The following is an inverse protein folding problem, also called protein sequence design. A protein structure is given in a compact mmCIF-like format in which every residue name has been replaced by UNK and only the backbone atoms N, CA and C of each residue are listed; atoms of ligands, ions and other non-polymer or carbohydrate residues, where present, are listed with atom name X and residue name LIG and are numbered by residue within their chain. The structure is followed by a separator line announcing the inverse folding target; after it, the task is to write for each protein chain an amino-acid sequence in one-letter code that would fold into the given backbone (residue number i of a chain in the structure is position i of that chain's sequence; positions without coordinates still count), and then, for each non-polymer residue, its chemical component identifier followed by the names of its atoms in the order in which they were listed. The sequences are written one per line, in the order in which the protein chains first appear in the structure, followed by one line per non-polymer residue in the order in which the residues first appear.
data_IF_693304069534
#
_entry.id   IF_693304069534
#
_cell.length_a   1.000
_cell.length_b   1.000
_cell.length_c   1.000
_cell.angle_alpha   90.00
_cell.angle_beta   90.00
_cell.angle_gamma   90.00
#
_symmetry.space_group_name_H-M   'P 1'
#
loop_
_entity.id
_entity.type
_entity.pdbx_description
1 polymer ?
#
# COMPACT_ATOMS: atom_id res chain seq x y z
N UNK A 1 25.56 -21.11 -20.38
CA UNK A 1 24.38 -21.92 -20.39
C UNK A 1 24.69 -21.89 -22.42
N UNK A 2 24.20 -22.69 -22.41
CA UNK A 2 23.42 -23.11 -24.17
C UNK A 2 22.30 -22.31 -24.43
N UNK A 3 22.53 -22.01 -25.94
CA UNK A 3 21.86 -20.76 -26.22
C UNK A 3 20.34 -21.14 -26.06
N UNK A 4 19.65 -22.33 -25.86
CA UNK A 4 18.86 -23.21 -26.44
C UNK A 4 17.51 -23.51 -25.10
N UNK A 5 17.96 -23.46 -23.77
CA UNK A 5 17.47 -24.30 -22.39
C UNK A 5 16.19 -23.37 -22.63
N UNK A 6 14.48 -24.38 -22.62
CA UNK A 6 13.55 -23.99 -23.01
C UNK A 6 13.44 -22.86 -21.40
N UNK A 7 13.11 -21.72 -21.07
CA UNK A 7 12.23 -21.23 -20.07
C UNK A 7 11.08 -21.50 -19.08
N UNK A 8 11.31 -21.65 -18.26
CA UNK A 8 10.21 -22.13 -17.55
C UNK A 8 9.72 -21.09 -16.51
N UNK A 9 8.07 -21.33 -16.41
CA UNK A 9 7.15 -20.11 -15.80
C UNK A 9 7.80 -20.59 -14.29
N UNK A 10 8.73 -19.40 -13.07
CA UNK A 10 8.84 -19.90 -12.15
C UNK A 10 7.43 -20.33 -10.91
N UNK A 11 6.47 -19.91 -11.41
CA UNK A 11 4.88 -20.40 -10.83
C UNK A 11 4.12 -21.32 -11.25
N UNK A 12 3.96 -22.19 -12.48
CA UNK A 12 3.32 -22.54 -13.14
C UNK A 12 3.71 -23.46 -13.94
N UNK A 13 5.30 -23.37 -14.02
CA UNK A 13 6.35 -24.34 -14.76
C UNK A 13 6.03 -24.52 -16.42
N UNK A 14 5.17 -24.05 -16.77
CA UNK A 14 4.73 -23.69 -18.24
C UNK A 14 5.66 -23.19 -19.17
N UNK A 15 6.12 -23.67 -20.21
CA UNK A 15 6.78 -22.81 -21.64
C UNK A 15 6.15 -21.65 -22.46
N UNK A 16 4.90 -21.49 -22.21
CA UNK A 16 4.17 -20.61 -22.64
C UNK A 16 4.45 -19.09 -22.36
N UNK A 17 5.82 -18.10 -22.61
CA UNK A 17 6.58 -17.26 -22.45
C UNK A 17 6.69 -16.29 -23.57
N UNK A 18 5.89 -15.17 -23.21
CA UNK A 18 6.22 -13.34 -23.97
C UNK A 18 7.28 -13.43 -23.63
N UNK A 19 8.43 -13.13 -24.53
CA UNK A 19 9.71 -12.29 -24.19
C UNK A 19 9.62 -11.15 -24.78
N UNK A 20 9.76 -10.13 -24.11
CA UNK A 20 10.18 -8.77 -24.35
C UNK A 20 11.45 -8.54 -23.72
N UNK A 21 12.55 -7.87 -24.97
CA UNK A 21 14.10 -7.19 -24.96
C UNK A 21 14.05 -6.01 -24.26
N UNK A 22 14.66 -5.58 -23.67
CA UNK A 22 14.45 -4.31 -23.36
C UNK A 22 16.27 -3.65 -23.08
N UNK A 23 16.14 -2.68 -23.41
CA UNK A 23 18.15 -2.31 -23.49
C UNK A 23 17.71 -1.28 -22.08
N UNK A 24 18.85 -1.71 -21.27
CA UNK A 24 18.63 -0.55 -20.06
C UNK A 24 20.21 -0.03 -19.79
N UNK A 25 20.53 0.95 -19.60
CA UNK A 25 21.66 1.58 -18.83
C UNK A 25 21.69 1.16 -17.31
N UNK A 26 23.27 0.53 -17.32
CA UNK A 26 23.65 -0.11 -15.79
C UNK A 26 23.33 0.15 -15.16
N UNK A 27 23.97 1.68 -15.25
CA UNK A 27 24.08 2.96 -14.48
C UNK A 27 23.33 3.56 -13.44
N UNK A 28 22.11 3.87 -14.65
CA UNK A 28 20.90 4.48 -14.18
C UNK A 28 19.62 3.66 -13.63
N UNK A 29 20.01 2.39 -14.47
CA UNK A 29 18.65 1.20 -14.46
C UNK A 29 17.39 2.05 -15.39
N UNK A 30 17.97 3.16 -16.44
CA UNK A 30 16.55 3.75 -16.86
C UNK A 30 16.75 2.67 -18.11
N UNK A 31 15.25 2.84 -18.80
CA UNK A 31 15.40 2.44 -20.05
C UNK A 31 15.68 3.04 -21.07
N UNK A 32 16.41 2.42 -22.05
CA UNK A 32 17.31 3.31 -23.35
C UNK A 32 15.92 3.55 -24.10
N UNK A 33 15.38 4.24 -24.47
CA UNK A 33 14.43 4.11 -26.07
C UNK A 33 15.51 4.15 -26.96
N UNK A 34 14.73 3.72 -27.49
CA UNK A 34 15.23 2.89 -29.37
C UNK A 34 14.97 4.38 -29.99
N UNK A 35 13.76 5.07 -29.90
CA UNK A 35 13.53 6.02 -31.02
C UNK A 35 14.24 7.53 -30.19
N UNK A 36 14.19 7.62 -29.25
CA UNK A 36 15.23 8.58 -29.53
C UNK A 36 16.85 8.80 -29.54
N UNK A 37 17.57 7.71 -29.49
CA UNK A 37 18.42 7.01 -30.26
C UNK A 37 18.39 7.29 -31.93
N UNK A 38 17.73 7.04 -32.60
CA UNK A 38 17.09 6.75 -33.69
C UNK A 38 17.26 8.25 -34.39
N UNK A 39 16.84 9.09 -33.64
CA UNK A 39 16.09 10.13 -34.15
C UNK A 39 17.61 11.42 -34.07
N UNK A 40 18.54 11.12 -32.91
CA UNK A 40 19.67 11.58 -32.78
C UNK A 40 20.36 11.16 -33.96
N UNK A 41 20.38 9.63 -34.31
CA UNK A 41 21.16 9.27 -35.01
C UNK A 41 21.21 10.26 -36.66
N UNK A 42 20.06 10.02 -37.39
CA UNK A 42 19.40 10.44 -38.44
C UNK A 42 19.62 12.30 -38.25
N UNK A 43 19.82 13.07 -37.11
CA UNK A 43 20.23 14.31 -37.11
C UNK A 43 21.41 14.50 -37.52
N UNK A 44 22.32 13.83 -36.82
CA UNK A 44 23.73 13.58 -36.39
C UNK A 44 24.22 13.51 -38.44
N UNK A 45 23.28 12.23 -38.91
CA UNK A 45 23.17 11.72 -40.55
C UNK A 45 23.26 12.64 -41.49
N UNK A 46 21.91 13.76 -41.42
CA UNK A 46 21.52 15.15 -42.01
C UNK A 46 22.56 15.79 -41.81
N UNK A 47 23.16 16.50 -40.94
CA UNK A 47 24.26 17.49 -40.63
C UNK A 47 25.17 17.30 -41.35
N UNK A 48 25.75 15.73 -41.18
CA UNK A 48 27.18 15.32 -42.70
C UNK A 48 26.59 15.61 -43.21
N UNK A 49 25.52 14.89 -43.78
CA UNK A 49 25.13 15.01 -45.11
C UNK A 49 25.23 16.44 -45.91
N UNK A 50 24.39 17.30 -45.00
CA UNK A 50 24.77 19.12 -45.75
C UNK A 50 26.09 19.54 -45.70
N UNK A 51 26.71 18.97 -44.53
CA UNK A 51 27.93 19.74 -44.40
C UNK A 51 28.72 19.17 -45.53
N UNK A 52 28.94 17.79 -46.01
CA UNK A 52 29.53 17.14 -47.10
C UNK A 52 29.24 17.95 -48.69
N UNK A 53 28.46 18.22 -48.48
CA UNK A 53 27.66 18.51 -49.74
C UNK A 53 27.97 20.19 -50.30
N UNK A 54 28.07 20.84 -49.09
CA UNK A 54 28.57 22.21 -49.00
C UNK A 54 30.25 22.06 -49.15
N UNK A 55 30.70 21.71 -48.92
CA UNK A 55 31.85 21.44 -49.09
C UNK A 55 32.24 21.34 -50.85
N UNK A 56 31.60 20.02 -51.15
CA UNK A 56 31.42 19.89 -52.93
C UNK A 56 31.00 20.97 -53.77
N UNK A 57 30.03 21.55 -53.14
CA UNK A 57 29.66 22.80 -53.75
C UNK A 57 30.33 24.11 -53.54
N UNK A 58 31.25 24.36 -52.59
CA UNK A 58 32.19 25.01 -52.48
C UNK A 58 33.54 24.81 -53.55
N UNK A 59 33.55 23.18 -53.97
CA UNK A 59 35.03 23.38 -54.42
C UNK A 59 34.60 22.93 -56.48
N UNK A 60 33.30 22.90 -56.44
CA UNK A 60 32.33 22.99 -58.08
C UNK A 60 31.88 24.34 -58.67
N UNK A 61 31.90 25.16 -57.65
CA UNK A 61 31.06 26.27 -58.10
C UNK A 61 32.23 27.02 -58.77
N UNK A 62 32.23 27.42 -60.28
CA UNK A 62 33.06 28.30 -60.79
C UNK A 62 32.75 29.68 -60.75
N UNK A 63 34.03 30.68 -61.09
CA UNK A 63 33.99 31.66 -60.32
C UNK A 63 33.60 32.71 -60.77
N UNK A 64 32.27 32.67 -61.27
CA UNK A 64 31.85 33.71 -62.23
C UNK A 64 30.20 33.96 -62.02
N UNK A 65 29.67 33.27 -60.65
CA UNK A 65 28.07 34.04 -60.01
C UNK A 65 28.54 33.27 -58.38
N UNK A 66 28.87 34.43 -57.69
CA UNK A 66 28.84 34.42 -56.38
C UNK A 66 27.55 34.18 -55.59
N UNK A 67 27.98 33.56 -55.01
CA UNK A 67 28.63 33.76 -53.47
C UNK A 67 29.70 32.84 -52.98
N UNK A 68 30.52 33.99 -52.17
CA UNK A 68 32.07 33.73 -52.35
C UNK A 68 31.76 32.11 -51.57
N UNK A 69 33.01 31.53 -52.01
CA UNK A 69 33.70 30.02 -51.41
C UNK A 69 33.24 29.41 -50.07
N UNK A 70 34.19 31.13 -49.51
CA UNK A 70 33.79 30.95 -48.09
C UNK A 70 32.62 31.11 -47.16
N UNK A 71 31.66 31.52 -47.92
CA UNK A 71 29.98 32.33 -47.48
C UNK A 71 29.58 30.88 -47.34
N UNK A 72 29.62 29.92 -48.82
CA UNK A 72 29.03 28.60 -48.50
C UNK A 72 29.44 27.46 -47.70
N UNK A 73 31.33 27.38 -47.23
CA UNK A 73 31.68 26.58 -46.25
C UNK A 73 31.05 26.94 -44.87
N UNK A 74 31.02 28.16 -44.84
CA UNK A 74 30.74 28.50 -43.37
C UNK A 74 28.72 28.18 -43.08
N UNK A 75 27.96 28.80 -43.95
CA UNK A 75 27.02 27.77 -44.04
C UNK A 75 26.40 26.35 -43.85
N UNK A 76 27.53 25.90 -44.77
CA UNK A 76 27.60 24.28 -44.78
C UNK A 76 27.92 23.61 -43.25
N UNK A 77 28.96 24.75 -42.32
CA UNK A 77 29.43 24.43 -41.29
C UNK A 77 28.54 24.83 -40.40
N UNK A 78 27.16 25.69 -40.35
CA UNK A 78 26.41 26.05 -39.60
C UNK A 78 25.32 25.11 -39.59
N UNK A 79 24.80 24.33 -40.74
CA UNK A 79 24.22 23.31 -41.01
C UNK A 79 24.87 22.10 -40.30
N UNK A 80 26.22 21.60 -40.25
CA UNK A 80 26.60 20.82 -39.53
C UNK A 80 26.16 20.46 -37.99
N UNK A 81 26.24 22.15 -37.46
CA UNK A 81 26.15 22.69 -35.90
C UNK A 81 24.63 22.65 -35.77
N UNK A 82 24.15 23.14 -36.35
CA UNK A 82 22.30 22.89 -36.23
C UNK A 82 21.99 21.44 -36.03
N UNK A 83 22.46 20.21 -36.92
CA UNK A 83 21.85 19.03 -36.86
C UNK A 83 22.51 18.34 -36.25
N UNK A 84 23.59 18.11 -36.50
CA UNK A 84 24.86 17.59 -35.71
C UNK A 84 25.01 17.78 -33.96
N UNK A 85 24.84 18.92 -33.72
CA UNK A 85 24.68 19.46 -32.28
C UNK A 85 23.65 19.02 -31.35
N UNK A 86 22.36 19.46 -31.74
CA UNK A 86 21.57 18.05 -30.88
C UNK A 86 21.08 17.04 -31.36
N UNK A 87 21.07 16.28 -32.40
CA UNK A 87 21.64 14.82 -32.67
C UNK A 87 22.40 14.29 -31.91
N UNK A 88 23.75 14.74 -31.80
CA UNK A 88 24.74 14.14 -30.64
C UNK A 88 24.00 14.42 -29.38
N UNK A 89 23.39 15.52 -29.26
CA UNK A 89 23.00 16.11 -27.14
C UNK A 89 22.24 14.72 -26.87
N UNK A 90 21.21 14.42 -28.04
CA UNK A 90 20.16 13.31 -28.15
C UNK A 90 20.92 11.88 -27.69
N UNK A 91 21.82 11.51 -28.86
CA UNK A 91 23.01 10.11 -29.16
C UNK A 91 23.77 9.86 -27.89
N UNK A 92 24.25 11.14 -27.02
CA UNK A 92 25.34 11.28 -26.09
C UNK A 92 24.83 10.30 -24.93
N UNK A 93 23.74 10.54 -24.55
CA UNK A 93 23.53 9.27 -23.47
C UNK A 93 23.58 8.02 -23.27
N UNK A 94 23.07 7.81 -24.84
CA UNK A 94 23.35 5.90 -25.22
C UNK A 94 24.33 5.23 -25.42
N UNK A 95 25.63 6.48 -26.14
CA UNK A 95 26.87 6.48 -26.41
C UNK A 95 27.26 5.77 -25.26
N UNK A 96 26.98 7.00 -23.81
CA UNK A 96 27.73 6.81 -22.46
C UNK A 96 27.47 5.80 -21.64
N UNK A 97 25.81 4.99 -21.79
CA UNK A 97 25.89 3.88 -21.43
C UNK A 97 26.39 3.00 -21.19
N UNK A 98 26.42 2.02 -19.53
CA UNK A 98 26.92 0.81 -19.99
C UNK A 98 25.60 0.17 -20.28
N UNK A 99 25.26 -0.33 -21.44
CA UNK A 99 24.15 -0.99 -21.85
C UNK A 99 24.04 -2.68 -21.45
N UNK A 100 22.92 -2.96 -21.04
CA UNK A 100 22.76 -4.23 -20.79
C UNK A 100 20.93 -4.40 -21.45
N UNK A 101 21.12 -5.87 -21.56
CA UNK A 101 19.99 -6.70 -22.22
C UNK A 101 18.93 -6.63 -20.77
N UNK A 102 17.79 -6.19 -20.37
CA UNK A 102 17.10 -6.55 -19.59
C UNK A 102 16.01 -7.81 -20.43
N UNK A 103 15.35 -8.81 -20.49
CA UNK A 103 14.69 -9.55 -20.92
C UNK A 103 13.55 -9.70 -19.97
N UNK A 104 12.37 -9.06 -20.46
CA UNK A 104 11.42 -9.05 -19.49
C UNK A 104 10.40 -10.42 -19.89
N UNK A 105 9.92 -11.29 -19.09
CA UNK A 105 9.19 -12.47 -19.47
C UNK A 105 7.46 -12.30 -18.62
N UNK A 106 6.56 -12.63 -19.77
CA UNK A 106 5.36 -12.66 -19.30
C UNK A 106 5.21 -13.82 -19.38
N UNK A 107 4.20 -14.92 -18.58
CA UNK A 107 3.72 -15.85 -18.40
C UNK A 107 2.20 -15.82 -19.23
N UNK A 108 1.58 -16.50 -20.51
CA UNK A 108 0.85 -15.84 -21.20
C UNK A 108 -0.30 -17.05 -20.45
N UNK A 109 -0.14 -17.60 -19.40
CA UNK A 109 -1.12 -18.70 -18.60
C UNK A 109 -1.34 -18.16 -17.21
N UNK A 110 -0.47 -18.04 -16.45
CA UNK A 110 -0.56 -16.99 -15.07
C UNK A 110 -0.62 -15.98 -14.90
N UNK A 111 -0.22 -15.37 -15.94
CA UNK A 111 0.20 -14.00 -16.27
C UNK A 111 1.04 -13.01 -14.99
N UNK A 112 2.17 -14.32 -14.91
CA UNK A 112 3.47 -14.02 -14.24
C UNK A 112 4.10 -13.22 -14.46
N UNK A 113 4.81 -12.02 -14.18
CA UNK A 113 5.63 -11.15 -15.00
C UNK A 113 6.93 -11.33 -14.19
N UNK A 114 8.11 -11.93 -14.98
CA UNK A 114 9.83 -11.54 -14.24
C UNK A 114 10.49 -10.96 -15.26
N UNK A 115 11.95 -10.63 -14.55
CA UNK A 115 12.83 -10.07 -15.48
C UNK A 115 14.06 -10.71 -14.93
N UNK A 116 14.88 -10.62 -16.16
CA UNK A 116 16.71 -11.29 -16.26
C UNK A 116 17.34 -10.29 -16.84
N UNK A 117 18.22 -9.99 -16.27
CA UNK A 117 19.74 -9.22 -17.28
C UNK A 117 20.34 -10.42 -17.82
N UNK A 118 20.53 -10.15 -19.22
CA UNK A 118 21.54 -10.91 -19.75
C UNK A 118 23.00 -10.63 -18.80
N UNK A 119 23.54 -12.00 -18.52
CA UNK A 119 25.05 -11.97 -17.48
C UNK A 119 24.52 -11.30 -16.53
N UNK A 120 23.43 -11.61 -16.00
CA UNK A 120 23.41 -11.37 -14.16
C UNK A 120 21.54 -11.61 -14.00
N UNK A 121 21.52 -12.59 -13.14
CA UNK A 121 20.45 -12.84 -12.54
C UNK A 121 20.31 -11.68 -11.31
N UNK A 122 19.09 -10.85 -11.80
CA UNK A 122 18.41 -9.61 -11.04
C UNK A 122 17.39 -10.91 -10.10
N UNK A 123 17.43 -10.65 -9.11
CA UNK A 123 16.33 -11.21 -7.62
C UNK A 123 15.87 -10.43 -7.59
N UNK A 124 14.30 -9.87 -7.48
CA UNK A 124 12.98 -9.28 -6.91
C UNK A 124 13.06 -9.67 -5.65
N UNK A 125 13.13 -8.69 -4.46
CA UNK A 125 12.88 -8.74 -3.15
C UNK A 125 11.71 -8.46 -3.23
N UNK A 126 10.70 -9.01 -2.10
CA UNK A 126 9.21 -8.27 -1.65
C UNK A 126 9.66 -7.64 -0.32
N UNK A 127 9.27 -6.40 -0.53
CA UNK A 127 9.55 -5.61 0.54
C UNK A 127 8.13 -4.51 0.72
N UNK A 128 8.03 -4.05 1.88
CA UNK A 128 7.27 -2.80 2.51
C UNK A 128 7.87 -1.70 2.66
N UNK A 129 7.65 -0.70 2.15
CA UNK A 129 8.32 1.08 2.59
C UNK A 129 7.39 1.36 3.17
N UNK A 130 7.46 2.10 4.13
CA UNK A 130 6.65 3.43 4.61
C UNK A 130 6.10 4.17 3.46
N UNK A 131 4.99 4.45 4.18
CA UNK A 131 4.27 5.39 3.16
C UNK A 131 4.13 7.02 3.67
N UNK A 132 3.62 7.91 3.41
CA UNK A 132 3.47 8.91 3.80
C UNK A 132 2.61 9.28 4.91
N UNK A 133 1.80 8.16 5.50
CA UNK A 133 0.90 8.02 6.93
C UNK A 133 1.39 7.11 7.46
N UNK A 134 2.14 6.64 7.66
CA UNK A 134 2.95 5.21 8.54
C UNK A 134 1.94 4.45 7.76
N UNK A 135 1.34 4.12 6.67
CA UNK A 135 1.04 2.70 6.16
C UNK A 135 2.41 2.24 5.43
N UNK A 136 2.50 0.76 5.04
CA UNK A 136 2.86 0.33 4.57
C UNK A 136 3.07 -0.02 3.17
N UNK A 137 3.90 0.56 2.09
CA UNK A 137 3.52 0.75 0.68
C UNK A 137 4.20 -0.74 0.18
N UNK A 138 3.94 -1.73 -0.49
CA UNK A 138 4.05 -3.11 -1.01
C UNK A 138 5.43 -2.74 -2.10
N UNK A 139 6.77 -2.60 -2.25
CA UNK A 139 7.41 -2.72 -3.22
C UNK A 139 8.36 -3.33 -3.68
N UNK A 140 9.11 -3.44 -4.98
CA UNK A 140 10.12 -4.16 -5.16
C UNK A 140 11.44 -3.47 -4.75
N UNK A 141 12.49 -4.71 -4.34
CA UNK A 141 13.88 -4.59 -4.35
C UNK A 141 14.51 -4.88 -5.97
N UNK A 142 15.32 -4.74 -6.35
CA UNK A 142 16.00 -4.93 -7.60
C UNK A 142 17.31 -5.96 -7.00
N UNK A 143 17.78 -6.73 -6.97
CA UNK A 143 18.92 -7.41 -6.45
C UNK A 143 19.85 -7.71 -7.31
N UNK A 144 20.79 -7.01 -7.73
CA UNK A 144 22.06 -7.69 -8.99
C UNK A 144 22.70 -7.80 -8.35
N UNK A 145 23.75 -8.68 -8.94
CA UNK A 145 25.49 -8.89 -8.63
C UNK A 145 25.94 -8.54 -7.52
N UNK A 146 25.98 -6.79 -8.29
CA UNK A 146 27.04 -5.46 -8.02
C UNK A 146 26.02 -4.13 -7.37
N UNK A 147 25.05 -3.98 -7.47
CA UNK A 147 24.33 -3.64 -7.12
C UNK A 147 22.65 -3.75 -6.77
N UNK A 148 22.07 -3.16 -5.86
CA UNK A 148 21.21 -3.03 -5.23
C UNK A 148 19.98 -2.00 -5.78
N UNK A 149 18.96 -2.03 -6.11
CA UNK A 149 17.93 -0.82 -6.33
C UNK A 149 16.42 -0.93 -5.51
N UNK A 150 16.66 0.22 -4.12
CA UNK A 150 15.18 0.42 -3.37
C UNK A 150 14.29 1.01 -4.15
N UNK A 151 12.92 1.24 -4.42
CA UNK A 151 11.87 1.87 -4.79
C UNK A 151 11.53 2.34 -4.03
N UNK A 152 11.47 3.69 -3.00
CA UNK A 152 10.52 4.24 -2.25
C UNK A 152 9.57 5.17 -2.82
N UNK A 153 8.66 5.66 -2.01
CA UNK A 153 7.25 6.59 -2.58
C UNK A 153 7.56 7.70 -3.48
N UNK A 154 8.79 8.34 -2.44
CA UNK A 154 9.28 9.22 -3.53
C UNK A 154 10.60 9.84 -4.03
N UNK A 155 11.31 8.40 -3.71
CA UNK A 155 13.00 8.27 -4.39
C UNK A 155 12.79 7.04 -4.47
N UNK A 156 14.20 6.50 -5.12
CA UNK A 156 14.94 5.44 -5.78
C UNK A 156 16.36 5.81 -5.26
N UNK A 157 16.47 4.47 -3.99
CA UNK A 157 17.87 4.40 -3.91
C UNK A 157 18.60 3.45 -4.35
N UNK A 158 19.75 4.07 -5.25
CA UNK A 158 20.56 3.14 -5.53
C UNK A 158 22.04 3.00 -4.30
N UNK A 159 22.22 1.38 -4.70
CA UNK A 159 22.91 0.79 -3.50
C UNK A 159 24.23 0.16 -4.14
N UNK A 160 25.63 0.31 -4.28
CA UNK A 160 26.73 -0.73 -5.14
C UNK A 160 27.10 -1.98 -3.62
N UNK A 161 27.35 -2.38 -4.18
CA UNK A 161 27.47 -4.20 -3.01
C UNK A 161 28.81 -3.60 -2.12
N UNK A 162 29.89 -3.07 -3.03
CA UNK A 162 31.04 -2.36 -2.10
C UNK A 162 30.61 -1.10 -0.69
N UNK A 163 29.32 -0.98 -1.20
CA UNK A 163 29.16 0.30 -0.11
C UNK A 163 27.81 -0.45 1.10
N UNK A 164 27.35 -1.75 0.49
CA UNK A 164 25.85 -2.13 1.19
C UNK A 164 26.48 -2.40 2.79
N UNK A 165 27.52 -3.01 2.93
CA UNK A 165 27.66 -3.28 4.63
C UNK A 165 27.99 -2.25 5.63
N UNK A 166 27.57 -0.60 4.26
CA UNK A 166 27.64 0.71 5.26
C UNK A 166 25.95 1.50 5.28
N UNK A 167 25.85 1.01 4.01
CA UNK A 167 23.87 1.51 3.49
C UNK A 167 22.99 0.54 4.07
N UNK A 168 23.19 -0.74 4.38
CA UNK A 168 22.24 -1.30 4.68
C UNK A 168 22.39 -1.89 6.50
N UNK A 169 21.54 -1.38 6.93
CA UNK A 169 21.26 -1.79 8.22
C UNK A 169 20.39 -2.61 8.87
N UNK A 170 20.43 -4.02 9.05
CA UNK A 170 19.84 -4.91 9.84
C UNK A 170 19.45 -4.43 11.32
N UNK A 171 18.10 -3.71 11.20
CA UNK A 171 17.71 -3.13 12.57
C UNK A 171 17.88 -4.58 13.62
N UNK A 172 17.26 -6.07 13.08
CA UNK A 172 17.10 -7.05 14.03
C UNK A 172 15.60 -6.66 14.78
N UNK A 173 14.72 -5.60 14.62
CA UNK A 173 13.69 -5.39 15.04
C UNK A 173 12.68 -6.31 14.00
N UNK A 174 11.17 -6.46 13.95
CA UNK A 174 10.42 -7.23 13.40
C UNK A 174 8.97 -5.96 13.47
N UNK A 175 8.49 -5.89 12.13
CA UNK A 175 7.38 -5.23 12.03
C UNK A 175 6.48 -5.54 12.79
N UNK A 176 5.64 -4.70 13.53
CA UNK A 176 4.38 -5.14 14.28
C UNK A 176 3.47 -4.24 13.63
N UNK A 177 2.62 -4.34 13.11
CA UNK A 177 1.15 -4.34 12.77
C UNK A 177 0.33 -4.59 11.29
N UNK A 178 -0.67 -4.67 10.87
CA UNK A 178 -1.54 -5.06 9.70
C UNK A 178 -1.22 -4.39 8.61
N UNK A 179 -1.19 -4.35 7.42
CA UNK A 179 -1.04 -3.54 6.49
C UNK A 179 -2.11 -3.53 5.41
N UNK A 180 -2.66 -2.92 4.93
CA UNK A 180 -4.02 -3.03 3.74
C UNK A 180 -3.89 -3.94 2.51
N UNK A 181 -2.66 -4.14 2.58
CA UNK A 181 -1.39 -5.41 1.35
C UNK A 181 -1.97 -6.77 2.21
N UNK A 182 -1.69 -7.21 3.50
CA UNK A 182 -1.42 -8.37 4.07
C UNK A 182 -1.03 -8.12 5.22
N UNK A 183 -1.19 -9.30 6.22
CA UNK A 183 0.03 -9.42 7.20
C UNK A 183 1.36 -9.32 7.18
N UNK A 184 1.96 -8.23 7.72
CA UNK A 184 3.61 -8.10 7.50
C UNK A 184 3.70 -7.91 8.80
N UNK A 185 3.00 -8.58 10.33
CA UNK A 185 3.38 -8.97 11.40
C UNK A 185 4.42 -9.45 11.88
N UNK A 186 5.68 -9.62 12.19
CA UNK A 186 7.31 -10.17 11.86
C UNK A 186 8.13 -10.30 11.15
N UNK A 187 7.88 -9.74 9.66
CA UNK A 187 8.74 -9.05 9.32
C UNK A 187 9.94 -8.36 9.48
N UNK A 188 11.07 -8.97 9.10
CA UNK A 188 12.60 -8.09 10.01
C UNK A 188 12.04 -6.47 8.94
N UNK A 189 12.69 -5.58 9.86
CA UNK A 189 12.96 -4.53 9.43
C UNK A 189 14.59 -3.80 9.13
N UNK A 190 14.79 -3.38 7.84
CA UNK A 190 16.11 -3.09 7.10
C UNK A 190 16.05 -1.64 7.03
N UNK A 191 17.20 -0.77 6.83
CA UNK A 191 16.96 0.90 6.73
C UNK A 191 18.09 0.33 6.01
N UNK A 192 17.74 1.20 4.78
CA UNK A 192 18.87 1.88 3.85
C UNK A 192 19.03 3.11 3.65
N UNK A 193 20.20 3.24 3.48
CA UNK A 193 20.85 4.88 3.80
C UNK A 193 22.12 5.25 2.37
N UNK A 194 21.86 5.84 1.60
CA UNK A 194 22.72 6.13 0.76
C UNK A 194 22.39 7.65 0.60
N UNK A 195 23.43 8.26 -0.50
CA UNK A 195 23.86 9.83 -0.73
C UNK A 195 22.24 10.03 -1.06
N UNK A 196 21.70 9.61 -1.58
CA UNK A 196 20.73 10.13 -2.23
C UNK A 196 19.15 10.21 -1.38
N UNK A 197 19.86 9.27 0.19
CA UNK A 197 18.73 9.52 1.56
C UNK A 197 18.57 8.60 1.87
N UNK A 198 17.47 8.17 3.16
CA UNK A 198 17.25 6.92 4.05
C UNK A 198 15.58 6.84 3.56
N UNK A 199 15.83 5.79 3.73
CA UNK A 199 14.83 5.03 3.55
C UNK A 199 14.76 3.69 5.15
N UNK A 200 13.97 4.43 6.12
CA UNK A 200 14.04 3.55 7.92
C UNK A 200 12.73 2.58 7.63
N UNK A 201 12.92 1.59 8.43
CA UNK A 201 11.71 1.03 9.02
C UNK A 201 11.15 0.22 7.76
N UNK A 202 12.15 -0.64 6.25
CA UNK A 202 11.44 -1.14 5.11
C UNK A 202 11.45 -2.66 5.78
N UNK A 203 9.79 -3.04 5.57
CA UNK A 203 10.14 -4.28 6.25
C UNK A 203 10.32 -5.13 5.37
N UNK A 204 10.87 -6.63 5.36
CA UNK A 204 11.46 -7.35 4.70
C UNK A 204 11.12 -8.68 4.45
N UNK A 205 10.04 -9.33 3.31
CA UNK A 205 9.88 -10.74 3.47
C UNK A 205 10.93 -11.52 4.15
N UNK A 206 10.53 -12.72 4.46
CA UNK A 206 11.89 -13.67 5.66
C UNK A 206 12.52 -13.83 4.39
N UNK A 207 12.28 -14.64 3.50
CA UNK A 207 12.99 -15.55 2.36
C UNK A 207 14.18 -14.08 1.47
N UNK A 208 13.04 -12.96 1.12
CA UNK A 208 14.05 -12.10 0.78
C UNK A 208 14.97 -11.17 1.43
N UNK A 209 14.81 -11.36 2.85
CA UNK A 209 15.68 -10.79 3.97
C UNK A 209 17.42 -11.97 4.11
N UNK A 210 16.77 -13.05 4.22
CA UNK A 210 18.22 -14.01 4.00
C UNK A 210 18.67 -14.01 2.22
N UNK A 211 17.82 -13.62 1.29
CA UNK A 211 18.93 -13.30 0.16
C UNK A 211 19.58 -12.09 0.47
N UNK A 212 18.89 -10.59 0.89
CA UNK A 212 19.40 -9.54 1.49
C UNK A 212 20.85 -10.09 2.18
N UNK A 213 20.14 -10.27 3.26
CA UNK A 213 21.86 -10.59 4.00
C UNK A 213 22.93 -11.27 3.17
N UNK A 214 22.77 -12.57 2.61
CA UNK A 214 23.88 -13.25 1.37
C UNK A 214 24.27 -12.43 1.16
N UNK A 215 23.92 -11.50 0.17
CA UNK A 215 24.19 -10.44 -0.92
C UNK A 215 24.94 -9.40 0.08
N UNK A 216 24.72 -8.84 1.03
CA UNK A 216 25.64 -7.35 1.82
C UNK A 216 27.09 -8.36 2.22
N UNK A 217 28.07 -7.90 1.55
CA UNK A 217 29.14 -8.49 2.07
C UNK A 217 29.46 -8.34 4.05
N UNK A 218 29.54 -9.35 4.96
CA UNK A 218 29.90 -9.15 6.14
C UNK A 218 31.37 -7.94 6.26
N UNK A 219 30.97 -6.79 6.83
CA UNK A 219 32.34 -6.12 7.33
C UNK A 219 32.98 -6.67 8.22
N UNK A 220 34.36 -6.43 7.94
CA UNK A 220 35.51 -7.44 8.42
C UNK A 220 35.10 -7.23 9.73
N UNK A 221 34.78 -8.06 10.96
CA UNK A 221 34.74 -7.97 12.33
C UNK A 221 33.21 -8.09 12.83
N UNK A 222 31.66 -8.22 11.63
CA UNK A 222 30.46 -8.15 12.44
C UNK A 222 29.91 -9.57 12.24
N UNK A 223 29.52 -10.20 12.41
CA UNK A 223 29.34 -11.35 12.23
C UNK A 223 27.40 -11.38 11.99
N UNK A 224 26.78 -10.94 11.04
CA UNK A 224 25.45 -11.10 10.55
C UNK A 224 24.84 -12.52 11.65
N UNK A 225 24.72 -12.60 12.39
CA UNK A 225 24.00 -13.63 12.96
C UNK A 225 22.36 -13.64 12.39
N UNK A 226 22.31 -14.79 11.59
CA UNK A 226 20.85 -14.87 11.05
C UNK A 226 19.91 -15.17 12.24
N UNK A 227 18.85 -14.58 11.99
CA UNK A 227 18.05 -14.55 12.74
C UNK A 227 17.54 -16.30 12.64
N UNK A 228 17.40 -16.97 13.63
CA UNK A 228 17.17 -18.52 13.61
C UNK A 228 15.22 -18.33 13.56
N UNK A 229 14.85 -18.66 12.26
CA UNK A 229 13.45 -18.58 12.28
C UNK A 229 13.06 -20.15 12.73
N UNK A 230 12.66 -19.55 14.44
CA UNK A 230 12.13 -20.56 15.01
C UNK A 230 10.44 -20.33 14.26
N UNK A 231 10.21 -21.36 13.83
CA UNK A 231 8.69 -22.08 13.23
C UNK A 231 8.01 -21.80 15.35
N UNK A 232 6.92 -20.63 14.70
CA UNK A 232 6.31 -20.25 15.92
C UNK A 232 5.22 -21.77 16.41
N UNK A 233 5.29 -22.34 17.39
CA UNK A 233 4.06 -23.29 18.04
C UNK A 233 2.85 -22.53 18.48
N UNK A 234 2.01 -21.91 17.42
CA UNK A 234 0.89 -21.43 18.01
C UNK A 234 -1.04 -21.81 17.33
N UNK A 235 -0.40 -22.98 16.87
CA UNK A 235 -1.66 -23.53 16.42
C UNK A 235 -2.46 -24.32 17.26
N UNK A 236 -1.17 -25.15 18.08
CA UNK A 236 -1.94 -26.39 19.43
C UNK A 236 -2.67 -25.87 20.50
N UNK A 237 -2.55 -24.46 20.98
CA UNK A 237 -3.26 -23.93 21.60
C UNK A 237 -4.32 -23.08 22.16
N UNK A 238 -4.90 -22.90 20.48
CA UNK A 238 -6.09 -22.48 19.94
C UNK A 238 -6.95 -23.78 20.35
N UNK A 239 -7.05 -24.85 20.13
CA UNK A 239 -7.93 -26.40 20.01
C UNK A 239 -7.82 -26.99 21.55
N UNK A 240 -7.48 -26.10 22.27
CA UNK A 240 -7.53 -26.61 23.91
C UNK A 240 -8.37 -25.45 24.63
N UNK A 241 -8.29 -24.79 24.03
CA UNK A 241 -10.07 -23.26 23.96
C UNK A 241 -10.88 -23.92 23.51
N UNK A 242 -10.64 -24.31 22.51
CA UNK A 242 -12.17 -25.13 21.50
C UNK A 242 -12.69 -26.04 22.57
N UNK A 243 -11.92 -26.73 22.74
CA UNK A 243 -12.12 -27.53 23.74
C UNK A 243 -12.94 -27.88 24.82
N UNK A 244 -12.56 -26.73 25.30
CA UNK A 244 -13.21 -26.40 26.32
C UNK A 244 -14.69 -25.74 26.68
N UNK A 245 -14.73 -24.87 25.33
CA UNK A 245 -16.27 -23.94 24.72
C UNK A 245 -17.33 -25.28 24.95
N UNK A 246 -16.84 -26.21 23.86
CA UNK A 246 -17.40 -27.42 23.81
C UNK A 246 -17.81 -28.32 25.00
N UNK A 247 -17.64 -27.95 25.39
CA UNK A 247 -18.17 -28.98 26.45
C UNK A 247 -19.66 -28.33 27.43
N UNK A 248 -19.67 -26.91 26.74
CA UNK A 248 -20.68 -26.55 27.64
C UNK A 248 -22.46 -26.16 26.66
N UNK A 249 -22.28 -26.10 25.68
CA UNK A 249 -23.32 -26.33 24.52
C UNK A 249 -23.33 -27.12 22.90
N UNK A 250 -23.92 -28.44 23.48
CA UNK A 250 -23.93 -29.54 22.12
C UNK A 250 -24.51 -28.86 20.87
N UNK A 251 -25.29 -28.18 20.55
CA UNK A 251 -25.76 -27.20 19.79
C UNK A 251 -25.19 -26.74 18.63
N UNK A 252 -24.30 -25.88 19.35
CA UNK A 252 -23.06 -24.97 19.20
C UNK A 252 -21.82 -25.37 18.17
N UNK A 253 -22.01 -26.87 18.59
CA UNK A 253 -20.69 -27.78 18.44
C UNK A 253 -21.12 -28.74 17.02
N UNK A 254 -22.69 -28.93 16.82
CA UNK A 254 -23.01 -29.57 15.44
C UNK A 254 -23.33 -28.31 14.89
N UNK A 255 -23.43 -26.82 15.00
CA UNK A 255 -23.57 -26.22 13.82
C UNK A 255 -22.16 -25.98 13.45
N UNK A 256 -21.27 -25.83 14.57
CA UNK A 256 -19.59 -25.49 14.40
C UNK A 256 -18.78 -26.03 13.38
N UNK A 257 -19.00 -27.82 13.28
CA UNK A 257 -18.61 -29.07 12.98
C UNK A 257 -20.08 -29.05 11.45
N UNK A 258 -20.67 -28.48 11.69
CA UNK A 258 -21.44 -28.74 10.25
C UNK A 258 -21.14 -27.66 9.04
N UNK A 259 -20.94 -26.22 9.72
CA UNK A 259 -19.98 -25.03 9.14
C UNK A 259 -18.71 -25.60 8.47
N UNK A 260 -17.59 -26.19 9.24
CA UNK A 260 -15.99 -26.64 8.92
C UNK A 260 -16.67 -27.77 7.61
N UNK A 261 -17.20 -28.94 8.05
CA UNK A 261 -17.56 -29.48 6.69
C UNK A 261 -17.61 -29.23 5.39
N UNK A 262 -18.82 -28.09 5.83
CA UNK A 262 -19.02 -27.68 4.27
C UNK A 262 -17.91 -26.17 3.50
N UNK A 263 -17.21 -26.21 4.73
CA UNK A 263 -15.98 -25.09 4.33
C UNK A 263 -14.50 -26.51 3.38
N UNK A 264 -14.69 -27.24 4.18
CA UNK A 264 -14.05 -28.73 3.62
C UNK A 264 -14.39 -28.98 2.44
N UNK A 265 -15.49 -29.50 2.83
CA UNK A 265 -15.84 -29.82 1.28
C UNK A 265 -16.06 -29.12 -0.12
N UNK A 266 -15.89 -27.74 -0.02
CA UNK A 266 -15.80 -26.70 -1.12
C UNK A 266 -14.20 -26.87 -1.33
N UNK A 267 -13.48 -26.71 -0.56
CA UNK A 267 -12.19 -26.62 -0.79
C UNK A 267 -11.20 -27.69 -1.47
N UNK A 268 -12.45 -28.51 -1.61
CA UNK A 268 -11.42 -30.44 -1.85
C UNK A 268 -12.23 -30.88 -3.43
N UNK A 269 -13.20 -29.60 -3.98
CA UNK A 269 -13.98 -29.88 -5.43
C UNK A 269 -13.66 -28.71 -6.09
N UNK A 270 -12.82 -28.12 -6.56
CA UNK A 270 -13.60 -27.24 -8.19
C UNK A 270 -14.54 -27.51 -8.86
N UNK A 271 -15.57 -26.79 -8.90
CA UNK A 271 -16.86 -26.68 -10.37
C UNK A 271 -18.02 -27.14 -9.62
N UNK A 272 -18.71 -27.46 -10.98
CA UNK A 272 -20.28 -27.83 -10.72
C UNK A 272 -20.96 -28.75 -9.75
N UNK A 273 -19.75 -29.75 -9.10
CA UNK A 273 -20.09 -30.18 -7.93
C UNK A 273 -20.53 -29.69 -6.70
N UNK A 274 -19.50 -28.44 -6.46
CA UNK A 274 -19.70 -27.93 -4.98
C UNK A 274 -21.76 -27.07 -4.84
N UNK A 275 -21.85 -26.83 -6.08
CA UNK A 275 -23.39 -26.53 -6.40
C UNK A 275 -24.00 -27.04 -5.89
N UNK A 276 -24.42 -28.53 -6.43
CA UNK A 276 -24.94 -29.56 -6.11
C UNK A 276 -24.93 -29.99 -4.57
N UNK A 277 -24.49 -29.93 -4.02
CA UNK A 277 -23.90 -30.12 -2.87
C UNK A 277 -24.44 -29.18 -2.09
N UNK A 278 -24.28 -27.86 -2.16
CA UNK A 278 -25.14 -26.72 -1.43
C UNK A 278 -26.75 -26.87 -2.21
N UNK A 279 -27.03 -27.12 -2.59
CA UNK A 279 -28.16 -26.94 -3.49
C UNK A 279 -29.16 -28.06 -2.62
N UNK A 280 -28.38 -29.32 -2.28
CA UNK A 280 -29.26 -30.27 -1.06
C UNK A 280 -29.18 -29.83 -0.09
N UNK A 281 -28.50 -28.96 0.12
CA UNK A 281 -28.62 -27.77 1.96
C UNK A 281 -29.66 -26.71 1.63
N UNK A 282 -29.72 -26.68 0.46
CA UNK A 282 -30.71 -25.58 0.31
C UNK A 282 -32.26 -26.06 1.03
N UNK A 283 -32.85 -27.09 0.87
CA UNK A 283 -33.81 -27.78 1.58
C UNK A 283 -33.83 -27.68 2.90
N UNK A 284 -33.10 -27.27 3.99
CA UNK A 284 -32.89 -26.99 4.85
C UNK A 284 -32.95 -25.63 5.31
N UNK A 285 -34.66 -24.80 5.42
CA UNK A 285 -34.58 -23.34 5.31
C UNK A 285 -34.38 -23.13 7.18
N UNK A 286 -34.14 -24.04 7.75
CA UNK A 286 -33.74 -23.72 9.03
C UNK A 286 -32.20 -22.95 10.02
N UNK A 287 -31.01 -23.49 8.58
CA UNK A 287 -29.90 -23.41 9.77
C UNK A 287 -29.71 -21.11 9.66
N UNK A 288 -30.26 -20.40 8.72
CA UNK A 288 -30.24 -19.12 9.23
C UNK A 288 -31.55 -18.77 9.96
N UNK A 289 -32.93 -19.26 9.60
CA UNK A 289 -33.86 -18.79 10.71
C UNK A 289 -33.14 -18.96 11.71
N UNK A 290 -32.85 -20.18 12.07
CA UNK A 290 -32.30 -20.64 13.63
C UNK A 290 -31.59 -19.55 14.30
N UNK A 291 -30.54 -19.47 13.19
CA UNK A 291 -29.37 -18.27 13.72
C UNK A 291 -30.09 -16.73 14.31
N UNK A 292 -30.72 -16.34 13.32
CA UNK A 292 -31.96 -15.28 13.40
C UNK A 292 -33.04 -15.07 14.44
N UNK A 293 -33.46 -16.59 14.93
CA UNK A 293 -34.33 -16.41 16.55
C UNK A 293 -33.24 -16.91 17.40
N UNK A 294 -32.01 -17.51 16.99
CA UNK A 294 -31.41 -17.57 18.59
C UNK A 294 -30.49 -16.54 19.24
N UNK A 295 -30.54 -15.25 18.09
CA UNK A 295 -30.38 -13.96 18.55
C UNK A 295 -31.25 -13.08 18.97
N UNK A 296 -32.42 -13.37 18.77
CA UNK A 296 -33.62 -12.37 18.80
C UNK A 296 -33.94 -13.01 20.48
N UNK A 297 -34.17 -14.58 21.08
CA UNK A 297 -34.48 -15.25 21.65
C UNK A 297 -33.88 -14.68 23.59
N UNK A 298 -32.42 -14.46 23.39
CA UNK A 298 -31.81 -14.20 24.21
C UNK A 298 -31.35 -12.69 24.41
N UNK A 299 -32.49 -11.79 23.97
CA UNK A 299 -32.02 -10.37 24.91
C UNK A 299 -31.00 -9.49 24.78
N UNK A 300 -30.35 -9.39 23.78
CA UNK A 300 -29.46 -8.48 23.41
C UNK A 300 -30.33 -7.43 23.08
N UNK A 301 -30.76 -6.61 23.98
CA UNK A 301 -31.61 -5.73 23.53
C UNK A 301 -31.05 -4.15 23.08
N UNK A 302 -31.02 -4.70 21.41
CA UNK A 302 -30.54 -3.41 20.74
C UNK A 302 -30.68 -4.60 19.29
N UNK A 303 -31.92 -4.64 18.74
CA UNK A 303 -31.74 -4.72 17.36
C UNK A 303 -33.38 -3.92 16.66
N UNK A 304 -33.28 -2.45 17.52
CA UNK A 304 -34.61 -1.67 16.70
C UNK A 304 -33.56 -1.12 15.36
N UNK A 305 -32.71 -1.24 15.16
CA UNK A 305 -31.93 -1.20 13.54
C UNK A 305 -32.40 -1.91 12.59
N UNK A 306 -33.45 -2.17 12.14
CA UNK A 306 -33.09 -2.72 10.59
C UNK A 306 -32.88 -2.00 9.55
N UNK A 307 -32.24 -0.45 9.93
CA UNK A 307 -31.55 0.36 8.92
C UNK A 307 -29.96 -0.27 9.26
N UNK A 308 -29.40 -0.96 10.39
CA UNK A 308 -28.39 -1.70 10.15
C UNK A 308 -27.82 -2.27 8.66
N UNK A 309 -28.63 -2.85 8.35
CA UNK A 309 -29.03 -3.03 6.62
C UNK A 309 -28.68 -2.15 5.51
N UNK A 310 -28.97 -0.89 6.30
CA UNK A 310 -28.97 0.14 4.75
C UNK A 310 -27.54 0.03 3.67
N UNK A 311 -26.55 -0.62 4.35
CA UNK A 311 -25.36 -0.56 3.60
C UNK A 311 -25.77 -1.30 2.71
N UNK A 312 -25.93 -3.13 2.87
CA UNK A 312 -26.68 -4.36 2.50
C UNK A 312 -27.67 -3.56 1.08
N UNK A 313 -28.58 -2.51 1.81
CA UNK A 313 -30.07 -2.07 0.62
C UNK A 313 -29.30 -0.91 -0.16
N UNK A 314 -28.09 -0.26 0.39
CA UNK A 314 -27.31 0.46 -0.61
C UNK A 314 -26.84 -0.04 -1.21
N UNK A 315 -26.10 -1.60 -1.96
CA UNK A 315 -24.99 -2.11 -2.16
C UNK A 315 -26.72 -2.80 -3.41
N UNK A 316 -27.56 -3.01 -2.66
CA UNK A 316 -28.66 -3.76 -3.48
C UNK A 316 -29.22 -2.64 -5.01
N UNK A 317 -29.30 -1.77 -4.10
CA UNK A 317 -30.26 -0.37 -5.14
C UNK A 317 -29.32 0.21 -5.89
N UNK A 318 -28.19 0.31 -5.81
CA UNK A 318 -27.43 0.89 -7.23
C UNK A 318 -26.93 -0.29 -7.80
N UNK A 319 -27.01 -1.75 -8.38
CA UNK A 319 -26.66 -2.56 -9.20
C UNK A 319 -27.39 -2.93 -9.82
N UNK A 320 -28.07 -2.70 -11.28
CA UNK A 320 -29.07 -2.91 -12.08
C UNK A 320 -28.94 -4.52 -12.52
N UNK A 321 -28.27 -5.26 -12.19
CA UNK A 321 -27.43 -6.58 -12.59
C UNK A 321 -26.54 -7.41 -11.26
N UNK A 322 -27.35 -8.00 -11.31
CA UNK A 322 -27.01 -9.05 -9.79
C UNK A 322 -26.46 -10.36 -10.54
N UNK A 323 -25.15 -10.71 -10.48
CA UNK A 323 -24.81 -12.43 -10.77
C UNK A 323 -25.12 -12.98 -8.92
N UNK A 324 -25.84 -14.22 -9.71
CA UNK A 324 -25.78 -15.39 -8.51
C UNK A 324 -24.77 -15.19 -7.28
N UNK A 325 -23.28 -14.44 -7.54
CA UNK A 325 -22.19 -14.61 -6.95
C UNK A 325 -22.05 -13.73 -6.13
N UNK A 326 -22.64 -12.34 -6.50
CA UNK A 326 -22.73 -11.25 -5.40
C UNK A 326 -23.29 -11.39 -4.21
N UNK A 327 -24.97 -12.03 -4.69
CA UNK A 327 -25.61 -12.07 -3.62
C UNK A 327 -24.70 -13.25 -2.62
N UNK A 328 -23.78 -14.44 -2.88
CA UNK A 328 -23.44 -15.56 -2.00
C UNK A 328 -22.34 -14.47 -1.45
N UNK A 329 -21.59 -14.19 -2.11
CA UNK A 329 -20.15 -13.24 -1.54
C UNK A 329 -20.85 -12.13 -0.27
N UNK A 330 -21.99 -11.60 -0.62
CA UNK A 330 -22.67 -10.78 0.65
C UNK A 330 -22.81 -11.65 1.88
N UNK A 331 -23.77 -12.55 1.46
CA UNK A 331 -24.03 -13.54 2.89
C UNK A 331 -22.37 -14.20 3.43
N UNK A 332 -21.49 -14.69 2.97
CA UNK A 332 -20.32 -14.78 3.41
C UNK A 332 -19.66 -13.75 4.27
N UNK A 333 -20.37 -12.50 3.90
CA UNK A 333 -19.38 -11.36 4.66
C UNK A 333 -19.93 -10.88 5.90
N UNK A 334 -21.84 -11.22 6.11
CA UNK A 334 -22.58 -11.13 6.81
C UNK A 334 -21.99 -12.11 7.71
N UNK A 335 -21.65 -13.53 7.61
CA UNK A 335 -21.56 -14.54 8.51
C UNK A 335 -19.98 -14.73 8.94
N UNK A 336 -19.16 -14.14 8.56
CA UNK A 336 -17.89 -13.31 9.06
C UNK A 336 -17.77 -12.38 10.11
N UNK A 337 -18.76 -11.75 9.67
CA UNK A 337 -19.04 -9.90 10.56
C UNK A 337 -19.59 -10.72 12.01
N UNK A 338 -20.52 -11.82 12.07
CA UNK A 338 -21.33 -12.26 12.95
C UNK A 338 -20.41 -13.29 13.86
N UNK A 339 -19.63 -13.87 13.30
CA UNK A 339 -18.75 -14.50 13.89
C UNK A 339 -17.57 -13.83 14.70
N UNK A 340 -17.37 -12.94 14.42
CA UNK A 340 -15.94 -11.60 14.59
C UNK A 340 -17.20 -11.20 16.16
N UNK A 341 -17.64 -10.89 16.14
CA UNK A 341 -18.52 -9.88 16.82
C UNK A 341 -18.84 -11.02 18.21
N UNK A 342 -19.57 -12.39 17.95
CA UNK A 342 -19.86 -13.58 19.07
C UNK A 342 -17.95 -13.34 19.63
N UNK A 343 -16.78 -13.68 18.81
CA UNK A 343 -15.59 -13.65 19.80
C UNK A 343 -15.15 -12.88 20.46
N UNK A 344 -15.28 -11.64 20.11
CA UNK A 344 -15.15 -10.55 20.80
C UNK A 344 -16.32 -10.30 22.28
N UNK A 345 -17.37 -10.39 21.87
CA UNK A 345 -18.03 -10.31 22.86
C UNK A 345 -17.79 -11.26 24.00
N UNK A 346 -17.87 -12.51 23.77
CA UNK A 346 -17.01 -13.92 24.72
C UNK A 346 -15.79 -13.49 25.28
N UNK A 347 -15.02 -12.24 25.10
CA UNK A 347 -13.58 -11.90 25.57
C UNK A 347 -13.37 -10.63 26.79
N UNK A 348 -14.46 -9.82 26.58
CA UNK A 348 -15.01 -8.48 27.57
C UNK A 348 -15.10 -8.99 29.01
N UNK A 349 -14.10 -8.75 29.98
CA UNK A 349 -14.85 -8.80 31.28
C UNK A 349 -15.79 -7.68 31.92
N UNK A 350 -16.83 -7.69 32.50
CA UNK A 350 -17.84 -6.52 32.84
C UNK A 350 -17.29 -6.06 34.12
N UNK A 351 -16.56 -4.79 34.09
CA UNK A 351 -17.39 -3.95 35.24
C UNK A 351 -18.61 -2.85 35.56
N UNK A 352 -19.32 -3.26 36.78
CA UNK A 352 -20.06 -2.25 36.90
C UNK A 352 -19.56 -1.65 37.99
N UNK A 353 -19.49 0.17 38.09
CA UNK A 353 -19.50 1.36 38.79
C UNK A 353 -20.37 2.12 38.74
N UNK A 354 -21.30 2.71 39.32
CA UNK A 354 -21.88 3.94 39.59
C UNK A 354 -21.69 5.12 40.20
N UNK A 355 -21.33 6.23 40.33
CA UNK A 355 -21.94 7.70 40.97
C UNK A 355 -21.98 9.34 39.81
N UNK A 356 -22.69 10.01 40.23
CA UNK A 356 -22.73 11.48 39.77
C UNK A 356 -22.33 12.40 40.88
N UNK A 357 -22.03 13.72 40.24
CA UNK A 357 -21.20 14.26 40.12
C UNK A 357 -21.14 15.68 41.21
N UNK A 358 -19.64 16.07 41.09
CA UNK A 358 -18.88 17.14 41.79
C UNK A 358 -18.27 17.63 40.43
N UNK A 359 -18.13 19.00 40.22
CA UNK A 359 -17.47 19.77 38.80
C UNK A 359 -15.78 19.29 38.84
N UNK A 360 -15.43 18.53 37.82
CA UNK A 360 -14.19 18.33 37.72
C UNK A 360 -13.38 18.89 36.84
N UNK A 361 -12.73 20.35 37.11
CA UNK A 361 -11.75 20.65 36.12
C UNK A 361 -10.93 19.41 35.61
N UNK A 362 -10.26 19.71 34.99
CA UNK A 362 -9.07 18.72 34.39
C UNK A 362 -8.94 17.07 34.09
N UNK A 363 -10.10 17.05 33.07
CA UNK A 363 -9.64 16.19 32.18
C UNK A 363 -9.75 16.32 30.56
N UNK A 364 -8.70 15.94 29.76
CA UNK A 364 -9.24 17.00 28.63
C UNK A 364 -9.77 16.14 27.39
N UNK A 365 -10.98 15.92 27.90
CA UNK A 365 -12.00 15.80 26.84
C UNK A 365 -13.30 16.57 26.91
N UNK A 366 -13.99 16.89 25.79
CA UNK A 366 -15.20 17.56 25.53
C UNK A 366 -16.32 16.26 26.09
N UNK A 367 -17.68 17.01 26.17
CA UNK A 367 -19.06 16.51 26.67
C UNK A 367 -19.93 16.81 25.88
N UNK A 368 -20.38 15.81 25.74
CA UNK A 368 -21.77 15.97 24.33
C UNK A 368 -23.11 16.19 25.25
N UNK A 369 -23.57 17.63 24.83
CA UNK A 369 -24.55 17.86 25.03
C UNK A 369 -25.62 17.46 25.19
N UNK A 370 -25.82 16.28 24.86
CA UNK A 370 -27.46 15.40 24.65
C UNK A 370 -27.41 14.12 25.70
N UNK A 371 -26.02 13.28 25.55
CA UNK A 371 -25.88 12.32 26.55
C UNK A 371 -24.77 12.49 27.82
N UNK A 372 -24.22 13.85 27.78
CA UNK A 372 -22.99 13.64 28.80
C UNK A 372 -21.71 13.01 28.77
N UNK A 373 -21.94 12.23 27.17
CA UNK A 373 -20.70 11.15 26.99
C UNK A 373 -19.62 11.91 26.63
N UNK A 374 -18.47 11.37 27.23
CA UNK A 374 -17.05 12.19 27.10
C UNK A 374 -16.61 11.47 25.39
N UNK A 375 -15.81 12.80 25.01
CA UNK A 375 -15.68 12.20 23.71
C UNK A 375 -13.82 12.86 23.87
N UNK A 376 -13.12 11.70 23.69
CA UNK A 376 -11.90 12.07 24.36
C UNK A 376 -10.79 11.33 22.95
N UNK A 377 -9.61 11.63 23.22
CA UNK A 377 -9.00 11.34 22.06
C UNK A 377 -9.29 11.55 20.37
N UNK A 378 -9.20 12.84 20.71
CA UNK A 378 -9.87 13.06 19.03
C UNK A 378 -8.97 14.57 18.83
N UNK A 379 -9.13 14.49 17.48
CA UNK A 379 -8.26 15.98 16.47
C UNK A 379 -9.03 16.42 15.94
N UNK A 380 -9.34 17.46 15.41
CA UNK A 380 -10.16 18.47 14.48
C UNK A 380 -9.48 18.25 13.13
N UNK A 381 -11.06 18.10 12.56
CA UNK A 381 -10.60 17.95 10.99
C UNK A 381 -9.67 18.82 10.20
N UNK A 382 -9.19 19.76 10.94
CA UNK A 382 -8.88 20.59 9.68
C UNK A 382 -7.24 20.33 10.26
N UNK A 383 -6.96 19.98 11.33
CA UNK A 383 -5.55 19.75 11.99
C UNK A 383 -5.18 18.25 11.15
N UNK A 384 -5.51 18.13 9.71
CA UNK A 384 -5.11 17.68 8.40
C UNK A 384 -4.22 16.78 8.60
N UNK A 385 -4.97 15.52 9.66
CA UNK A 385 -4.45 14.22 9.24
C UNK A 385 -5.81 13.59 8.27
N UNK A 386 -5.33 12.41 7.72
CA UNK A 386 -6.16 11.36 6.71
C UNK A 386 -7.70 11.38 7.73
N UNK A 387 -8.22 11.06 6.44
CA UNK A 387 -10.06 10.83 6.88
C UNK A 387 -9.81 9.79 8.03
N UNK A 388 -10.52 10.08 9.20
CA UNK A 388 -10.50 9.21 10.79
C UNK A 388 -11.71 8.95 10.52
N UNK A 389 -12.06 8.35 12.01
CA UNK A 389 -13.50 7.62 12.07
C UNK A 389 -13.87 9.13 12.88
N UNK A 390 -14.75 10.42 12.32
CA UNK A 390 -15.99 10.74 13.48
C UNK A 390 -16.32 10.38 14.59
N UNK A 391 -15.79 11.18 15.79
CA UNK A 391 -16.55 10.93 17.13
C UNK A 391 -17.30 11.83 17.44
N UNK A 392 -17.52 12.84 16.94
CA UNK A 392 -18.49 13.80 17.32
C UNK A 392 -17.69 15.58 16.79
N UNK A 393 -18.99 16.32 17.29
CA UNK A 393 -18.51 17.39 16.54
C UNK A 393 -18.63 18.60 17.21
N UNK A 394 -17.73 19.90 17.43
CA UNK A 394 -17.76 20.66 17.87
C UNK A 394 -18.13 22.20 17.50
N UNK A 395 -18.71 22.87 17.97
CA UNK A 395 -19.41 24.20 17.47
C UNK A 395 -18.52 25.19 17.82
N UNK A 396 -17.95 26.12 16.86
CA UNK A 396 -17.06 27.02 16.88
C UNK A 396 -17.50 28.36 17.57
N UNK A 397 -18.94 28.45 17.50
CA UNK A 397 -19.75 29.83 18.06
C UNK A 397 -20.09 29.78 19.36
N UNK A 398 -20.41 28.58 19.90
CA UNK A 398 -20.85 28.35 21.23
C UNK A 398 -20.11 27.33 22.01
N UNK A 399 -19.07 26.91 21.39
CA UNK A 399 -18.25 25.71 21.99
C UNK A 399 -18.91 24.23 22.31
N UNK A 400 -20.58 24.22 22.23
CA UNK A 400 -21.49 22.88 22.32
C UNK A 400 -20.22 22.16 21.44
N UNK A 401 -20.14 20.94 22.13
CA UNK A 401 -19.85 19.30 21.55
C UNK A 401 -20.95 18.59 21.72
N UNK A 402 -21.33 17.64 20.87
CA UNK A 402 -21.89 16.66 20.16
C UNK A 402 -21.50 15.09 19.88
N UNK A 403 -21.37 14.02 20.50
CA UNK A 403 -20.96 12.46 19.70
C UNK A 403 -21.63 12.73 18.28
N UNK A 404 -21.22 11.70 17.50
CA UNK A 404 -22.04 11.49 16.17
C UNK A 404 -23.49 10.89 16.35
N UNK A 405 -23.65 10.41 17.67
CA UNK A 405 -25.06 9.50 17.54
C UNK A 405 -26.05 11.15 17.97
N UNK A 406 -25.45 12.21 18.38
CA UNK A 406 -26.72 13.15 18.90
C UNK A 406 -26.37 14.26 18.24
N UNK A 407 -26.51 14.60 16.50
CA UNK A 407 -25.90 15.71 15.40
C UNK A 407 -27.00 14.87 14.83
N UNK A 408 -28.09 16.04 14.49
CA UNK A 408 -28.81 15.54 13.47
C UNK A 408 -28.46 15.81 12.07
N UNK A 409 -28.60 14.71 11.26
CA UNK A 409 -28.15 14.72 9.84
C UNK A 409 -28.35 15.16 9.50
N UNK A 410 -29.06 16.80 9.27
CA UNK A 410 -29.24 18.11 8.57
C UNK A 410 -27.95 18.84 9.16
N UNK A 411 -27.99 18.70 10.55
CA UNK A 411 -27.08 19.42 11.12
C UNK A 411 -25.46 19.05 10.68
N UNK A 412 -25.04 17.79 10.38
CA UNK A 412 -24.30 17.10 9.84
C UNK A 412 -23.98 17.80 8.08
N UNK A 413 -24.91 17.22 7.64
CA UNK A 413 -24.78 17.98 6.04
C UNK A 413 -24.76 19.48 6.06
N UNK A 414 -25.49 19.97 6.69
CA UNK A 414 -25.17 21.92 7.00
C UNK A 414 -23.93 22.26 7.23
N UNK A 415 -23.26 21.50 8.32
CA UNK A 415 -22.18 22.18 9.30
C UNK A 415 -22.57 23.18 10.15
N UNK A 416 -23.75 23.46 10.69
CA UNK A 416 -24.70 24.59 11.09
C UNK A 416 -25.12 23.60 12.12
N UNK A 417 -24.57 24.72 13.69
CA UNK A 417 -24.73 24.21 15.05
C UNK A 417 -26.43 24.45 15.37
N UNK A 418 -27.14 23.62 15.44
CA UNK A 418 -28.47 24.11 15.74
C UNK A 418 -29.22 24.69 17.02
N UNK A 419 -28.06 25.22 17.94
CA UNK A 419 -28.45 25.87 18.94
C UNK A 419 -27.98 27.61 18.54
N UNK A 420 -26.57 27.53 18.03
CA UNK A 420 -26.06 29.07 17.39
C UNK A 420 -26.17 29.67 16.15
N UNK A 421 -26.41 28.71 14.88
CA UNK A 421 -26.38 28.78 13.86
C UNK A 421 -24.48 29.16 13.82
N UNK A 422 -23.72 28.74 14.33
CA UNK A 422 -22.69 28.66 13.91
C UNK A 422 -22.08 27.45 13.37
N UNK A 423 -20.61 27.61 12.80
CA UNK A 423 -20.04 26.79 12.31
C UNK A 423 -19.82 25.35 12.98
N UNK A 424 -20.09 24.04 12.48
CA UNK A 424 -19.74 22.61 13.42
C UNK A 424 -18.45 22.22 12.78
N UNK A 425 -17.37 21.63 13.75
CA UNK A 425 -16.24 21.52 13.22
C UNK A 425 -16.18 19.96 13.46
N UNK A 426 -15.78 19.31 13.08
CA UNK A 426 -16.11 17.55 13.01
C UNK A 426 -14.40 17.41 13.87
N UNK A 427 -14.80 16.29 14.88
CA UNK A 427 -13.98 15.90 15.59
C UNK A 427 -13.52 14.09 15.36
N UNK A 428 -12.68 13.75 15.10
CA UNK A 428 -12.09 13.14 14.04
C UNK A 428 -11.18 12.12 15.23
N UNK A 429 -10.88 11.08 15.45
CA UNK A 429 -10.69 9.67 16.45
C UNK A 429 -9.20 9.75 16.29
N UNK A 430 -8.21 10.07 17.07
CA UNK A 430 -6.87 9.90 17.33
C UNK A 430 -6.09 11.12 17.95
N UNK A 431 -5.45 11.57 18.31
CA UNK A 431 -4.78 12.49 19.29
C UNK A 431 -4.23 13.13 18.26
N UNK A 432 -4.23 14.43 18.27
CA UNK A 432 -3.44 15.33 17.50
C UNK A 432 -1.56 15.67 17.67
N UNK A 433 -1.34 15.38 16.75
CA UNK A 433 0.64 15.29 16.76
C UNK A 433 0.53 16.96 17.21
N UNK A 434 1.60 17.28 18.16
CA UNK A 434 2.16 18.52 18.41
C UNK A 434 2.07 19.53 16.90
N UNK A 435 3.07 18.97 16.10
CA UNK A 435 2.97 19.90 14.80
C UNK A 435 2.10 20.43 14.13
N UNK A 436 1.15 19.67 14.12
CA UNK A 436 -0.46 19.95 13.59
C UNK A 436 -1.03 21.18 14.15
N UNK A 437 -1.14 20.70 15.77
CA UNK A 437 -1.61 21.83 16.87
C UNK A 437 -0.96 23.26 16.44
N UNK A 438 0.42 23.06 16.14
CA UNK A 438 0.95 24.53 16.06
C UNK A 438 0.70 25.10 14.85
N UNK A 439 0.72 23.86 13.85
CA UNK A 439 0.53 24.94 12.05
C UNK A 439 -0.83 25.52 12.45
N UNK A 440 -2.35 24.88 12.85
CA UNK A 440 -3.47 25.21 13.13
C UNK A 440 -3.35 26.44 14.26
N UNK A 441 -2.80 26.62 15.12
CA UNK A 441 -2.70 27.58 15.95
C UNK A 441 -2.00 29.45 15.14
N UNK A 442 -0.74 28.95 14.01
CA UNK A 442 -0.58 29.71 13.28
C UNK A 442 -1.29 30.14 12.43
N UNK A 443 -2.13 29.56 11.98
CA UNK A 443 -3.30 29.49 11.13
C UNK A 443 -4.71 30.20 11.77
N UNK A 444 -4.65 30.34 12.81
CA UNK A 444 -5.66 30.81 14.03
C UNK A 444 -6.76 29.99 13.79
N UNK A 445 -6.82 29.00 13.49
CA UNK A 445 -7.81 28.07 13.88
C UNK A 445 -8.55 28.09 14.78
N UNK A 446 -7.85 28.33 16.19
CA UNK A 446 -8.25 28.10 17.72
C UNK A 446 -8.90 29.51 17.94
N UNK A 447 -9.77 29.13 18.98
CA UNK A 447 -10.64 30.36 19.54
C UNK A 447 -11.06 30.01 21.04
N UNK A 448 -11.65 30.98 21.60
CA UNK A 448 -12.45 30.73 22.74
C UNK A 448 -13.11 29.25 23.28
N UNK A 449 -13.54 29.16 22.04
CA UNK A 449 -14.68 27.93 21.78
C UNK A 449 -13.81 26.63 21.31
N UNK A 450 -13.09 26.66 20.58
CA UNK A 450 -12.50 25.69 20.02
C UNK A 450 -11.23 25.59 20.54
N UNK A 451 -10.50 25.29 21.88
CA UNK A 451 -9.28 24.60 22.11
C UNK A 451 -8.34 23.43 21.56
N UNK A 452 -7.17 24.06 21.89
CA UNK A 452 -6.01 22.58 21.26
C UNK A 452 -6.56 21.13 22.09
N UNK A 453 -6.54 20.30 21.59
CA UNK A 453 -7.01 18.72 22.29
C UNK A 453 -5.27 19.03 22.90
N UNK A 454 -5.12 17.81 23.79
CA UNK A 454 -4.17 16.77 24.12
C UNK A 454 -3.16 16.53 23.25
N UNK A 455 -1.82 17.60 23.46
CA UNK A 455 -1.06 16.84 22.48
C UNK A 455 -0.18 15.27 22.68
N UNK A 456 -0.25 14.63 21.57
CA UNK A 456 1.25 13.68 22.17
C UNK A 456 2.29 13.98 21.93
N UNK A 457 2.87 14.48 23.40
CA UNK A 457 4.12 14.84 23.68
C UNK A 457 4.76 13.65 22.73
N UNK A 458 5.46 13.69 21.46
CA UNK A 458 6.90 12.77 20.64
C UNK A 458 7.86 12.33 21.91
N UNK A 459 7.74 11.31 22.65
CA UNK A 459 8.80 11.00 23.75
C UNK A 459 9.66 10.55 22.51
N UNK A 460 10.47 11.21 21.97
CA UNK A 460 12.05 11.55 21.47
C UNK A 460 12.53 10.47 22.56
N UNK A 461 13.14 9.46 23.28
CA UNK A 461 13.71 9.39 24.06
C UNK A 461 15.14 9.40 23.04
N UNK A 462 16.05 10.42 24.46
CA UNK A 462 17.67 10.53 23.61
C UNK A 462 18.08 9.49 23.65
#
# INVERSE_FOLDING_TARGET
MSKNEPIHCPKCQTTDISTKVVTIDAASGKRLSLPVTAVGGIFIAIGVILGVLSVISAITSSPAQDPSPTAIVVLGLMMVLLFAGPGLYLAAPYVQADRRQLSEYHCKQCRHEWHRMEGAEITLLKVWVPGSLGSMVPSLVELAPNWLRVKGIDKTLHILKDHAARQIEFTGRKHTGKTAAGDINGYPLVTFNSAQGRLKHVAVQPESYQQLCAWVPSAAGTEHKPLAVTAHPSVIDTFRVEEQAALCLPDLREAVQTLKALYTAKMAAPGQMGIRALNAVEGKKDATTYILAYLDERGTGQLDDVNSLEPFRRSIAHSRNYSHEDVHRAKLEILEWAYQRITQSASAPRSISSSTPKPQEASGGLICATCSAAIRNFHYSFEHIVISAGVGWQCSGCGTAYCNDHLDEQAKDSEKCPNCGGTLIRLEQGPAASSMIESARQRGFYNEYIRPPESQRTVVKA
#
